data_IF_198164689673
#
_entry.id   IF_198164689673
#
_cell.length_a   1.000
_cell.length_b   1.000
_cell.length_c   1.000
_cell.angle_alpha   90.00
_cell.angle_beta   90.00
_cell.angle_gamma   90.00
#
_symmetry.space_group_name_H-M   'P 1'
#
loop_
_entity.id
_entity.type
_entity.pdbx_description
1 polymer ?
#
# COMPACT_ATOMS: atom_id res chain seq x y z
N UNK A 1 -11.70 -11.16 -11.68
CA UNK A 1 -12.12 -12.48 -10.72
C UNK A 1 -13.24 -12.85 -11.92
N UNK A 2 -13.62 -14.42 -11.67
CA UNK A 2 -14.20 -15.20 -12.18
C UNK A 2 -15.56 -14.98 -11.59
N UNK A 3 -16.28 -15.18 -11.02
CA UNK A 3 -17.59 -15.78 -10.46
C UNK A 3 -17.60 -13.96 -9.78
N UNK A 4 -19.09 -13.75 -10.38
CA UNK A 4 -19.58 -12.28 -10.29
C UNK A 4 -18.93 -11.56 -11.92
N UNK A 5 -17.93 -11.61 -12.27
CA UNK A 5 -17.43 -10.95 -13.08
C UNK A 5 -16.86 -12.01 -14.34
N UNK A 6 -16.46 -12.38 -15.16
CA UNK A 6 -16.36 -13.12 -16.02
C UNK A 6 -17.60 -13.87 -16.13
N UNK A 7 -17.84 -14.62 -15.42
CA UNK A 7 -19.38 -15.59 -15.45
C UNK A 7 -20.67 -15.43 -14.10
N UNK A 8 -21.62 -15.75 -14.27
CA UNK A 8 -22.15 -15.90 -13.55
C UNK A 8 -22.60 -17.62 -12.92
N UNK A 9 -22.65 -17.82 -11.63
CA UNK A 9 -22.36 -18.93 -11.32
C UNK A 9 -23.71 -19.36 -10.24
N UNK A 10 -24.26 -18.48 -9.85
CA UNK A 10 -25.88 -18.34 -9.59
C UNK A 10 -26.04 -19.61 -8.97
N UNK A 11 -26.90 -20.07 -10.37
CA UNK A 11 -27.79 -21.83 -10.37
C UNK A 11 -26.48 -22.60 -9.85
N UNK A 12 -25.61 -22.59 -10.28
CA UNK A 12 -24.71 -24.06 -9.86
C UNK A 12 -24.30 -23.93 -8.37
N UNK A 13 -23.95 -22.65 -8.05
CA UNK A 13 -23.75 -22.49 -6.10
C UNK A 13 -24.90 -22.64 -5.31
N UNK A 14 -25.91 -21.70 -5.70
CA UNK A 14 -26.80 -22.01 -5.20
C UNK A 14 -27.53 -23.25 -4.46
N UNK A 15 -27.75 -23.79 -5.69
CA UNK A 15 -28.29 -25.47 -6.15
C UNK A 15 -27.56 -26.13 -5.29
N UNK A 16 -25.75 -25.88 -4.92
CA UNK A 16 -25.11 -26.83 -4.42
C UNK A 16 -24.92 -26.56 -2.64
N UNK A 17 -25.42 -25.49 -2.58
CA UNK A 17 -25.76 -24.97 -1.17
C UNK A 17 -27.35 -25.26 -0.79
N UNK A 18 -28.20 -25.43 -1.12
CA UNK A 18 -29.22 -25.99 -1.51
C UNK A 18 -29.21 -27.72 -0.90
N UNK A 19 -28.20 -28.25 -1.40
CA UNK A 19 -27.87 -29.75 -1.91
C UNK A 19 -27.29 -29.99 -0.65
N UNK A 20 -26.34 -29.16 0.37
CA UNK A 20 -25.58 -29.54 1.37
C UNK A 20 -26.29 -28.92 2.62
N UNK A 21 -27.81 -28.13 2.49
CA UNK A 21 -28.25 -27.33 3.72
C UNK A 21 -29.37 -28.94 3.83
N UNK A 22 -30.09 -29.57 2.57
CA UNK A 22 -30.55 -30.55 3.06
C UNK A 22 -30.17 -31.57 3.34
N UNK A 23 -29.14 -32.12 3.48
CA UNK A 23 -28.56 -33.32 4.27
C UNK A 23 -28.42 -32.93 5.63
N UNK A 24 -28.50 -31.97 5.93
CA UNK A 24 -28.54 -31.24 7.49
C UNK A 24 -30.35 -30.81 7.79
N UNK A 25 -30.94 -31.04 7.30
CA UNK A 25 -32.59 -31.67 7.42
C UNK A 25 -33.22 -30.31 7.07
N UNK A 26 -32.41 -29.14 6.59
CA UNK A 26 -32.59 -28.08 6.18
C UNK A 26 -33.13 -27.29 4.95
N UNK A 27 -34.40 -27.46 4.97
CA UNK A 27 -35.63 -26.84 3.38
C UNK A 27 -35.00 -24.89 3.22
N UNK A 28 -34.50 -24.59 2.07
CA UNK A 28 -34.35 -23.52 1.50
C UNK A 28 -34.97 -23.27 0.01
N UNK A 29 -36.13 -23.41 -0.20
CA UNK A 29 -36.33 -23.31 -2.17
C UNK A 29 -36.27 -22.42 -2.52
N UNK A 30 -36.15 -21.27 -1.73
CA UNK A 30 -35.50 -19.31 -2.52
C UNK A 30 -34.35 -19.40 -2.38
N UNK A 31 -33.74 -19.75 -3.80
CA UNK A 31 -32.02 -19.42 -4.07
C UNK A 31 -31.50 -18.57 -4.09
N UNK A 32 -32.42 -17.24 -3.93
CA UNK A 32 -32.31 -15.99 -4.16
C UNK A 32 -31.68 -15.96 -2.79
N UNK A 33 -32.22 -16.35 -1.40
CA UNK A 33 -31.28 -16.31 -0.15
C UNK A 33 -30.27 -17.00 -0.25
N UNK A 34 -29.93 -17.49 -0.65
CA UNK A 34 -28.68 -18.42 -0.96
C UNK A 34 -27.56 -17.75 -1.85
N UNK A 35 -27.93 -16.31 -2.22
CA UNK A 35 -26.49 -15.07 -2.87
C UNK A 35 -25.46 -14.78 -2.73
N UNK A 36 -25.83 -14.63 -1.08
CA UNK A 36 -24.81 -14.03 -0.12
C UNK A 36 -23.67 -15.11 -0.14
N UNK A 37 -23.46 -16.61 -0.38
CA UNK A 37 -22.80 -17.65 -0.75
C UNK A 37 -21.78 -17.55 -1.83
N UNK A 38 -22.28 -16.81 -2.53
CA UNK A 38 -21.40 -16.20 -3.83
C UNK A 38 -20.63 -15.19 -3.37
N UNK A 39 -18.93 -15.59 -3.44
CA UNK A 39 -17.47 -14.80 -3.59
C UNK A 39 -16.88 -15.46 -1.86
N UNK A 40 -17.74 -15.05 -1.00
CA UNK A 40 -17.32 -15.52 0.17
C UNK A 40 -16.72 -17.31 0.47
N UNK A 41 -15.58 -17.47 1.19
CA UNK A 41 -15.46 -18.65 1.63
C UNK A 41 -16.66 -19.48 2.41
N UNK A 42 -17.04 -20.74 1.37
CA UNK A 42 -18.22 -21.63 2.18
C UNK A 42 -18.46 -21.51 3.64
N UNK A 43 -17.01 -22.24 3.72
CA UNK A 43 -17.38 -22.84 5.15
C UNK A 43 -17.76 -21.11 6.01
N UNK A 44 -17.51 -19.79 5.70
CA UNK A 44 -17.60 -19.08 6.73
C UNK A 44 -18.92 -18.45 6.50
N UNK A 45 -19.80 -18.32 5.41
CA UNK A 45 -21.07 -18.43 5.15
C UNK A 45 -21.93 -18.89 6.07
N UNK A 46 -21.31 -20.47 5.89
CA UNK A 46 -22.33 -21.44 6.58
C UNK A 46 -22.50 -21.16 7.80
N UNK A 47 -21.09 -21.29 8.61
CA UNK A 47 -21.45 -20.65 10.10
C UNK A 47 -22.04 -19.10 10.62
N UNK A 48 -21.35 -18.44 9.49
CA UNK A 48 -22.68 -16.90 9.46
C UNK A 48 -23.93 -17.24 9.25
N UNK A 49 -24.15 -17.69 8.12
CA UNK A 49 -25.81 -17.09 7.86
C UNK A 49 -26.78 -18.54 8.37
N UNK A 50 -26.04 -19.98 8.89
CA UNK A 50 -26.78 -20.57 9.41
C UNK A 50 -26.55 -21.27 10.61
N UNK A 51 -25.44 -20.57 11.31
CA UNK A 51 -24.94 -20.91 12.16
C UNK A 51 -24.31 -22.48 12.97
N UNK A 52 -23.59 -22.98 11.71
CA UNK A 52 -23.15 -23.91 11.30
C UNK A 52 -21.82 -24.17 12.88
N UNK A 53 -21.24 -24.79 13.98
CA UNK A 53 -20.04 -25.41 14.14
C UNK A 53 -19.16 -25.10 12.86
N UNK A 54 -17.86 -25.44 13.56
CA UNK A 54 -16.75 -25.23 12.66
C UNK A 54 -17.19 -26.72 11.77
N UNK A 55 -16.85 -27.83 12.56
CA UNK A 55 -17.35 -28.90 12.04
C UNK A 55 -18.17 -29.29 10.57
N UNK A 56 -19.85 -29.08 11.56
CA UNK A 56 -20.62 -28.69 10.42
C UNK A 56 -20.66 -27.73 9.26
N UNK A 57 -20.05 -26.75 9.39
CA UNK A 57 -19.57 -26.49 7.96
C UNK A 57 -18.62 -27.05 7.44
N UNK A 58 -17.63 -27.70 8.14
CA UNK A 58 -16.50 -28.59 7.32
C UNK A 58 -17.40 -29.81 6.18
N UNK A 59 -18.37 -30.42 7.22
CA UNK A 59 -19.13 -31.36 6.35
C UNK A 59 -20.34 -31.10 5.59
N UNK A 60 -20.94 -29.35 5.46
CA UNK A 60 -21.52 -29.03 4.73
C UNK A 60 -21.04 -28.58 3.29
N UNK A 61 -19.60 -28.39 3.09
CA UNK A 61 -18.71 -27.63 2.09
C UNK A 61 -18.59 -29.07 1.79
N UNK A 62 -18.13 -30.57 2.33
CA UNK A 62 -17.69 -31.64 1.59
C UNK A 62 -18.92 -32.11 0.76
N UNK A 63 -20.32 -31.55 1.44
CA UNK A 63 -21.73 -32.18 1.02
C UNK A 63 -21.86 -31.28 -0.66
N UNK A 64 -21.77 -30.24 -0.43
CA UNK A 64 -21.64 -28.67 -1.66
C UNK A 64 -20.68 -29.58 -2.82
N UNK A 65 -19.41 -29.48 -2.39
CA UNK A 65 -18.49 -30.08 -3.47
C UNK A 65 -18.62 -31.09 -4.16
N UNK A 66 -19.76 -32.43 -3.19
CA UNK A 66 -19.73 -33.87 -3.53
C UNK A 66 -20.98 -33.46 -5.53
N UNK A 67 -21.74 -32.21 -4.89
CA UNK A 67 -22.50 -31.84 -6.45
C UNK A 67 -21.80 -31.16 -7.08
N UNK A 68 -21.18 -30.23 -6.42
CA UNK A 68 -20.46 -28.75 -7.23
C UNK A 68 -19.51 -29.35 -8.48
N UNK A 69 -18.52 -30.46 -7.97
CA UNK A 69 -17.75 -30.79 -8.59
C UNK A 69 -18.39 -31.15 -10.04
N UNK A 70 -19.43 -31.98 -10.34
CA UNK A 70 -19.79 -32.96 -11.85
C UNK A 70 -21.00 -31.90 -11.93
N UNK A 71 -21.76 -31.51 -11.65
CA UNK A 71 -22.55 -30.58 -12.07
C UNK A 71 -22.70 -29.47 -11.82
N UNK A 72 -22.86 -28.87 -10.56
CA UNK A 72 -22.54 -27.15 -10.34
C UNK A 72 -21.93 -26.56 -10.93
N UNK A 73 -20.48 -27.29 -10.87
CA UNK A 73 -19.38 -26.32 -12.07
C UNK A 73 -19.99 -25.80 -12.88
N UNK A 74 -20.87 -26.75 -14.20
CA UNK A 74 -21.14 -26.26 -15.30
C UNK A 74 -22.57 -25.67 -15.45
N UNK A 75 -23.25 -25.45 -14.30
CA UNK A 75 -24.20 -24.52 -13.90
C UNK A 75 -24.00 -23.23 -14.24
N UNK A 76 -22.98 -22.46 -14.54
CA UNK A 76 -23.19 -21.23 -15.19
C UNK A 76 -22.62 -20.97 -16.21
N UNK A 77 -22.83 -19.46 -16.75
CA UNK A 77 -22.97 -18.64 -17.76
C UNK A 77 -22.34 -18.03 -17.52
N UNK A 78 -21.64 -17.26 -19.00
CA UNK A 78 -20.83 -16.30 -19.33
C UNK A 78 -21.46 -15.09 -19.31
N UNK A 79 -21.12 -13.66 -18.86
CA UNK A 79 -21.95 -12.17 -19.22
C UNK A 79 -21.75 -12.02 -20.17
N UNK A 80 -22.40 -11.51 -20.97
CA UNK A 80 -22.50 -10.81 -22.31
C UNK A 80 -21.41 -9.97 -22.21
N UNK A 81 -21.02 -10.37 -23.38
CA UNK A 81 -19.67 -9.36 -23.98
C UNK A 81 -18.40 -9.49 -23.76
N UNK A 82 -18.22 -10.85 -22.66
CA UNK A 82 -17.21 -10.93 -22.02
C UNK A 82 -16.31 -11.44 -23.11
N UNK A 83 -16.73 -12.25 -24.04
CA UNK A 83 -15.72 -13.32 -25.13
C UNK A 83 -15.16 -12.11 -25.69
N UNK A 84 -15.91 -10.82 -26.38
CA UNK A 84 -15.54 -9.94 -27.45
C UNK A 84 -14.80 -8.99 -26.47
N UNK A 85 -14.93 -8.63 -25.10
CA UNK A 85 -13.86 -8.09 -24.77
C UNK A 85 -12.82 -8.08 -24.14
N UNK A 86 -12.15 -9.50 -23.66
CA UNK A 86 -11.61 -10.33 -23.55
C UNK A 86 -10.38 -10.41 -24.92
N UNK A 87 -11.32 -10.97 -26.20
CA UNK A 87 -10.73 -10.90 -27.37
C UNK A 87 -9.82 -9.11 -27.80
N UNK A 88 -10.80 -8.11 -27.75
CA UNK A 88 -10.47 -7.08 -27.95
C UNK A 88 -9.33 -6.60 -27.23
N UNK A 89 -9.64 -6.91 -26.20
CA UNK A 89 -8.18 -6.55 -24.84
C UNK A 89 -6.62 -7.42 -25.38
N UNK A 90 -6.85 -8.37 -25.74
CA UNK A 90 -5.71 -9.56 -26.02
C UNK A 90 -5.33 -8.85 -27.17
N UNK A 91 -6.04 -8.80 -28.06
CA UNK A 91 -5.48 -7.70 -29.84
C UNK A 91 -4.91 -6.51 -29.74
N UNK A 92 -5.39 -5.86 -28.76
CA UNK A 92 -4.68 -4.85 -27.93
C UNK A 92 -3.40 -4.71 -27.36
N UNK A 93 -2.63 -5.97 -26.96
CA UNK A 93 -1.42 -6.15 -26.16
C UNK A 93 -1.71 -6.06 -24.81
N UNK A 94 -2.87 -6.31 -24.57
CA UNK A 94 -3.04 -6.43 -22.98
C UNK A 94 -2.84 -7.83 -22.63
N UNK A 95 -2.27 -7.75 -21.25
CA UNK A 95 -2.22 -8.99 -21.06
C UNK A 95 -2.90 -9.10 -19.44
N UNK A 96 -3.65 -10.24 -19.82
CA UNK A 96 -5.05 -10.96 -18.85
C UNK A 96 -4.79 -11.96 -18.06
N UNK A 97 -5.02 -11.60 -16.84
CA UNK A 97 -4.95 -12.50 -15.67
C UNK A 97 -6.45 -12.76 -15.09
N UNK A 98 -6.56 -14.17 -14.44
CA UNK A 98 -7.60 -14.87 -13.70
C UNK A 98 -7.04 -14.48 -12.35
N UNK A 99 -7.38 -13.90 -11.26
CA UNK A 99 -7.19 -14.06 -9.56
C UNK A 99 -8.67 -14.55 -8.78
N UNK A 100 -9.00 -15.71 -8.77
CA UNK A 100 -10.20 -15.93 -8.16
C UNK A 100 -10.05 -17.07 -6.59
N UNK A 101 -11.04 -16.34 -5.79
CA UNK A 101 -11.12 -16.93 -4.71
C UNK A 101 -11.84 -18.91 -4.96
N UNK A 102 -11.69 -19.05 -5.98
CA UNK A 102 -12.69 -20.00 -6.32
C UNK A 102 -10.96 -21.34 -6.09
N UNK A 103 -11.18 -22.20 -6.14
CA UNK A 103 -10.50 -23.37 -6.27
C UNK A 103 -9.68 -23.47 -7.37
N UNK A 104 -8.44 -23.77 -7.51
CA UNK A 104 -7.64 -23.37 -8.95
C UNK A 104 -8.26 -24.47 -9.81
N UNK A 105 -8.47 -25.72 -9.33
CA UNK A 105 -8.65 -26.77 -10.25
C UNK A 105 -10.09 -26.52 -11.12
N UNK A 106 -11.01 -25.78 -9.58
CA UNK A 106 -12.56 -25.20 -10.83
C UNK A 106 -12.35 -23.89 -11.51
N UNK A 107 -11.49 -23.56 -10.99
CA UNK A 107 -11.39 -22.73 -12.22
C UNK A 107 -10.64 -22.50 -13.43
N UNK A 108 -9.96 -23.60 -13.88
CA UNK A 108 -9.49 -23.95 -14.70
C UNK A 108 -10.75 -24.39 -15.89
N UNK A 109 -10.93 -25.59 -15.38
CA UNK A 109 -12.11 -26.35 -15.69
C UNK A 109 -13.48 -25.67 -16.34
N UNK A 110 -13.50 -24.08 -15.69
CA UNK A 110 -14.60 -22.88 -16.15
C UNK A 110 -14.38 -22.54 -17.13
N UNK A 111 -13.06 -21.87 -17.10
CA UNK A 111 -12.19 -21.48 -18.04
C UNK A 111 -12.34 -22.03 -19.60
N UNK A 112 -11.93 -23.54 -19.05
CA UNK A 112 -11.80 -24.34 -20.72
C UNK A 112 -13.09 -24.81 -21.27
N UNK A 113 -14.23 -25.11 -20.19
CA UNK A 113 -15.37 -25.36 -20.72
C UNK A 113 -16.07 -24.26 -21.64
N UNK A 114 -15.91 -22.85 -21.14
CA UNK A 114 -15.95 -22.07 -21.81
C UNK A 114 -15.53 -21.73 -22.69
N UNK A 115 -14.34 -21.97 -23.29
CA UNK A 115 -13.52 -21.53 -24.23
C UNK A 115 -12.59 -20.23 -23.93
N UNK A 116 -12.65 -19.71 -22.72
CA UNK A 116 -11.95 -18.36 -22.27
C UNK A 116 -10.14 -18.43 -21.74
N UNK A 117 -10.07 -19.60 -21.56
CA UNK A 117 -8.47 -20.06 -21.04
C UNK A 117 -7.51 -19.65 -21.92
N UNK A 118 -8.04 -19.58 -23.15
CA UNK A 118 -6.74 -18.44 -24.00
C UNK A 118 -6.53 -17.43 -24.10
N UNK A 119 -6.78 -16.47 -23.44
CA UNK A 119 -7.52 -15.00 -23.45
C UNK A 119 -6.21 -14.69 -22.23
N UNK A 120 -6.35 -16.06 -21.02
CA UNK A 120 -5.39 -15.63 -20.09
C UNK A 120 -3.60 -16.09 -19.82
N UNK A 121 -2.81 -15.34 -20.17
CA UNK A 121 -1.23 -15.67 -19.41
C UNK A 121 -1.18 -16.38 -18.31
N UNK A 122 -1.98 -15.73 -17.40
CA UNK A 122 -1.91 -16.28 -15.99
C UNK A 122 -3.47 -16.98 -15.53
N UNK A 123 -3.29 -17.69 -14.59
CA UNK A 123 -5.16 -18.17 -13.78
C UNK A 123 -4.45 -18.95 -11.99
N UNK A 124 -4.89 -17.88 -11.76
CA UNK A 124 -4.74 -18.36 -10.16
C UNK A 124 -5.90 -18.55 -9.71
N UNK A 125 -6.13 -19.69 -9.22
CA UNK A 125 -7.24 -19.81 -8.23
C UNK A 125 -6.62 -19.82 -6.62
N UNK A 126 -7.53 -19.78 -5.41
CA UNK A 126 -7.44 -20.21 -4.39
C UNK A 126 -6.57 -22.13 -4.23
N UNK A 127 -6.39 -22.46 -3.07
CA UNK A 127 -5.88 -23.82 -3.16
C UNK A 127 -6.85 -24.97 -2.25
N UNK A 128 -6.84 -26.06 -2.61
CA UNK A 128 -7.88 -27.13 -1.46
C UNK A 128 -7.53 -27.05 -0.25
N UNK A 129 -5.94 -27.28 0.00
CA UNK A 129 -5.56 -27.61 0.93
C UNK A 129 -5.26 -26.25 2.13
N UNK A 130 -5.93 -24.92 1.99
CA UNK A 130 -5.79 -23.72 2.26
C UNK A 130 -4.55 -22.85 2.21
N UNK A 131 -3.30 -23.26 1.78
CA UNK A 131 -1.95 -22.97 1.83
C UNK A 131 -2.63 -21.60 0.80
N UNK A 132 -3.50 -21.01 0.18
CA UNK A 132 -3.68 -19.93 -0.43
C UNK A 132 -5.50 -19.73 -0.72
N UNK A 133 -5.71 -19.13 0.70
CA UNK A 133 -7.48 -19.29 0.68
C UNK A 133 -7.98 -17.60 0.41
N UNK A 134 -6.91 -16.79 0.81
CA UNK A 134 -7.48 -15.39 1.12
C UNK A 134 -7.39 -14.32 -0.26
N UNK A 135 -8.01 -13.69 -0.65
CA UNK A 135 -8.02 -12.90 -2.11
C UNK A 135 -6.56 -12.52 -1.85
N UNK A 136 -6.49 -11.40 -1.44
CA UNK A 136 -4.60 -10.72 -1.80
C UNK A 136 -3.54 -11.68 -1.54
N UNK A 137 -3.82 -13.05 -0.96
CA UNK A 137 -2.87 -14.28 -1.89
C UNK A 137 -2.35 -14.55 -2.75
N UNK A 138 -4.11 -15.00 -3.11
CA UNK A 138 -4.49 -14.92 -4.77
C UNK A 138 -3.96 -13.90 -5.55
N UNK A 139 -4.03 -12.46 -5.35
CA UNK A 139 -3.58 -11.53 -5.92
C UNK A 139 -2.22 -11.62 -6.34
N UNK A 140 -1.55 -11.27 -4.67
CA UNK A 140 -0.34 -11.79 -4.77
C UNK A 140 0.66 -12.86 -5.63
N UNK A 141 -0.02 -14.08 -5.97
CA UNK A 141 0.48 -14.69 -6.71
C UNK A 141 0.09 -14.87 -8.08
N UNK A 142 -0.93 -14.03 -8.36
CA UNK A 142 -1.10 -14.06 -9.49
C UNK A 142 -0.22 -12.70 -10.04
N UNK A 143 0.26 -11.91 -9.79
CA UNK A 143 0.71 -10.62 -9.66
C UNK A 143 2.66 -11.45 -10.12
N UNK A 144 3.12 -11.82 -8.80
CA UNK A 144 4.13 -12.35 -9.22
C UNK A 144 4.66 -13.54 -10.52
N UNK A 145 3.31 -14.34 -10.40
CA UNK A 145 3.48 -15.07 -11.92
C UNK A 145 3.32 -14.12 -13.35
N UNK A 146 2.54 -13.06 -13.08
CA UNK A 146 2.28 -11.64 -14.26
C UNK A 146 3.60 -11.12 -14.68
N UNK A 147 4.29 -10.21 -13.59
CA UNK A 147 5.42 -10.21 -13.52
C UNK A 147 6.93 -10.69 -14.09
N UNK A 148 7.09 -11.65 -13.29
CA UNK A 148 8.00 -13.04 -14.15
C UNK A 148 8.03 -13.17 -15.68
N UNK A 149 7.24 -13.05 -16.21
CA UNK A 149 6.90 -13.12 -17.58
C UNK A 149 6.99 -12.13 -18.64
N UNK A 150 6.45 -10.80 -17.76
CA UNK A 150 6.03 -9.47 -18.72
C UNK A 150 6.78 -8.37 -17.98
N UNK A 151 7.17 -7.28 -18.58
CA UNK A 151 7.57 -6.26 -18.32
C UNK A 151 6.48 -5.33 -17.99
N UNK A 152 5.98 -5.34 -16.53
CA UNK A 152 4.83 -4.74 -16.52
C UNK A 152 4.98 -4.28 -15.08
N UNK A 153 4.91 -2.68 -14.94
CA UNK A 153 4.67 -2.06 -13.24
C UNK A 153 3.62 -2.36 -12.78
N UNK A 154 3.67 -2.28 -11.53
CA UNK A 154 2.05 -2.29 -10.65
C UNK A 154 1.37 -1.41 -11.02
N UNK A 155 1.42 0.07 -11.14
CA UNK A 155 0.60 1.24 -11.31
C UNK A 155 -0.33 1.00 -13.05
N UNK A 156 0.11 -0.13 -13.81
CA UNK A 156 -0.48 -0.21 -15.27
C UNK A 156 -1.21 -1.72 -15.12
N UNK A 157 -1.69 -2.21 -13.47
CA UNK A 157 -2.32 -3.36 -13.27
C UNK A 157 -3.83 -2.94 -12.83
N UNK A 158 -4.82 -3.22 -13.30
CA UNK A 158 -5.96 -3.27 -12.45
C UNK A 158 -6.81 -4.36 -12.07
N UNK A 159 -6.95 -4.61 -11.17
CA UNK A 159 -7.97 -5.80 -10.29
C UNK A 159 -9.09 -5.37 -10.59
N UNK A 160 -10.11 -6.14 -11.07
CA UNK A 160 -11.48 -6.07 -11.71
C UNK A 160 -12.19 -6.92 -10.43
N UNK A 161 -13.49 -6.73 -10.46
CA UNK A 161 -14.04 -7.56 -9.46
C UNK A 161 -15.36 -7.12 -8.34
N UNK A 162 -16.30 -7.83 -8.21
CA UNK A 162 -17.44 -7.58 -8.21
C UNK A 162 -18.05 -7.18 -6.69
N UNK A 163 -17.09 -7.91 -5.97
CA UNK A 163 -17.23 -7.99 -4.61
C UNK A 163 -16.27 -7.31 -3.60
N UNK A 164 -16.27 -6.39 -2.44
CA UNK A 164 -15.50 -5.86 -1.26
C UNK A 164 -13.79 -6.67 -0.88
N UNK A 165 -13.75 -7.61 -0.93
CA UNK A 165 -12.76 -8.88 -1.14
C UNK A 165 -11.63 -8.55 -2.44
N UNK A 166 -12.17 -8.49 -3.49
CA UNK A 166 -11.30 -7.75 -4.78
C UNK A 166 -10.55 -6.56 -4.60
N UNK A 167 -11.66 -5.60 -4.17
CA UNK A 167 -11.13 -4.14 -3.96
C UNK A 167 -10.05 -4.42 -2.67
N UNK A 168 -10.34 -5.17 -1.74
CA UNK A 168 -9.39 -4.92 -0.43
C UNK A 168 -8.03 -5.70 -0.79
N UNK A 169 -8.23 -6.88 -1.52
CA UNK A 169 -7.40 -7.59 -1.99
C UNK A 169 -6.03 -6.91 -2.51
N UNK A 170 -7.06 -5.85 -4.04
CA UNK A 170 -5.94 -5.39 -4.90
C UNK A 170 -5.37 -3.81 -3.75
N UNK A 171 -5.90 -3.56 -3.22
CA UNK A 171 -5.59 -2.47 -2.28
C UNK A 171 -4.71 -2.90 -1.25
N UNK A 172 -4.24 -4.43 -1.27
CA UNK A 172 -3.27 -4.77 -0.22
C UNK A 172 -2.49 -4.65 -0.42
N UNK A 173 -1.49 -4.55 -1.86
CA UNK A 173 -1.19 -5.34 -2.65
C UNK A 173 -0.70 -3.72 -3.68
N UNK A 174 -1.44 -2.72 -3.24
CA UNK A 174 -1.15 -1.49 -3.95
C UNK A 174 -1.38 -1.26 -5.28
N UNK A 175 -2.25 -2.53 -6.24
CA UNK A 175 -3.12 -2.68 -7.49
C UNK A 175 -4.12 -1.89 -7.36
N UNK A 176 -4.42 -0.99 -8.23
CA UNK A 176 -5.62 -0.06 -8.49
C UNK A 176 -7.39 -0.81 -8.82
N UNK A 177 -7.99 -0.95 -8.38
CA UNK A 177 -9.78 -1.65 -8.31
C UNK A 177 -10.64 -1.38 -9.22
N UNK A 178 -11.21 -1.54 -10.35
CA UNK A 178 -12.54 -1.44 -10.96
C UNK A 178 -13.43 -2.64 -10.11
N UNK A 179 -14.29 -2.12 -9.47
CA UNK A 179 -15.97 -2.82 -8.61
C UNK A 179 -16.39 -2.64 -10.18
N UNK A 180 -17.15 -3.84 -10.33
CA UNK A 180 -18.14 -3.87 -11.15
C UNK A 180 -19.22 -4.54 -10.24
N UNK A 181 -20.37 -3.83 -10.82
CA UNK A 181 -22.21 -3.89 -10.07
C UNK A 181 -22.79 -4.47 -11.39
N UNK A 182 -22.91 -5.29 -11.71
CA UNK A 182 -23.62 -6.57 -12.51
C UNK A 182 -23.27 -7.66 -12.18
N UNK A 183 -22.06 -7.81 -11.11
CA UNK A 183 -22.30 -9.10 -10.50
C UNK A 183 -22.98 -9.01 -8.86
N UNK A 184 -22.59 -9.88 -7.83
CA UNK A 184 -23.03 -10.27 -6.67
C UNK A 184 -22.98 -8.62 -5.52
N UNK A 185 -21.78 -8.03 -6.17
CA UNK A 185 -21.23 -6.79 -4.71
C UNK A 185 -22.35 -5.84 -5.22
N UNK A 186 -23.20 -5.15 -4.63
CA UNK A 186 -23.77 -3.96 -4.28
C UNK A 186 -22.80 -2.58 -4.58
N UNK A 187 -23.26 -1.67 -5.17
CA UNK A 187 -22.62 -0.38 -4.94
C UNK A 187 -22.25 -0.18 -4.02
N UNK A 188 -22.62 -0.04 -2.89
CA UNK A 188 -22.49 0.44 -1.76
C UNK A 188 -21.28 -0.18 -0.74
N UNK A 189 -21.17 -1.44 -1.26
CA UNK A 189 -20.57 -2.58 -0.46
C UNK A 189 -18.87 -2.01 -1.43
N UNK A 190 -18.76 -1.68 -2.86
CA UNK A 190 -18.00 -1.74 -3.36
C UNK A 190 -17.07 -0.28 -2.95
N UNK A 191 -18.12 0.60 -2.90
CA UNK A 191 -17.45 2.35 -1.98
C UNK A 191 -17.29 2.25 -1.13
N UNK A 192 -17.79 1.18 0.06
CA UNK A 192 -17.38 1.23 1.54
C UNK A 192 -16.01 0.72 1.35
N UNK A 193 -15.59 -0.56 0.42
CA UNK A 193 -14.49 -1.15 0.05
C UNK A 193 -13.37 -0.21 -0.14
N UNK A 194 -13.92 1.35 -1.12
CA UNK A 194 -13.07 2.52 -1.84
C UNK A 194 -12.38 1.71 -2.73
N UNK A 195 -13.28 0.89 -3.65
CA UNK A 195 -12.68 1.03 -4.80
C UNK A 195 -12.73 2.29 -5.91
N UNK A 196 -11.36 1.71 -6.63
CA UNK A 196 -10.62 3.32 -7.27
C UNK A 196 -11.76 3.72 -8.51
N UNK A 197 -12.30 2.43 -8.83
CA UNK A 197 -13.46 2.60 -9.91
C UNK A 197 -14.42 1.89 -9.97
N UNK A 198 -15.80 2.26 -10.25
CA UNK A 198 -16.90 1.72 -10.31
C UNK A 198 -17.68 1.70 -12.03
N UNK A 199 -18.03 0.74 -12.33
CA UNK A 199 -18.45 0.58 -13.72
C UNK A 199 -19.55 -0.57 -13.44
N UNK A 200 -20.59 -0.30 -14.68
CA UNK A 200 -21.85 -0.79 -13.94
C UNK A 200 -22.37 -2.02 -15.47
N UNK A 201 -21.25 -2.64 -16.20
CA UNK A 201 -21.84 -3.38 -17.17
C UNK A 201 -20.26 -3.75 -17.83
N UNK A 202 -20.25 -4.81 -18.87
CA UNK A 202 -19.45 -5.03 -19.22
C UNK A 202 -18.95 -4.29 -20.81
N UNK A 203 -19.92 -3.47 -20.97
CA UNK A 203 -19.45 -2.54 -22.22
C UNK A 203 -18.79 -1.37 -21.45
N UNK A 204 -19.39 -0.96 -20.17
CA UNK A 204 -18.77 0.46 -19.77
C UNK A 204 -17.19 -0.18 -19.29
N UNK A 205 -17.03 -1.26 -18.86
CA UNK A 205 -15.91 -1.93 -18.64
C UNK A 205 -15.34 -1.96 -19.48
N UNK A 206 -15.22 -2.49 -20.97
CA UNK A 206 -14.57 -1.99 -21.85
C UNK A 206 -14.07 -1.09 -22.27
N UNK A 207 -14.84 0.01 -22.51
CA UNK A 207 -14.72 1.67 -22.81
C UNK A 207 -13.64 2.29 -21.79
N UNK A 208 -13.76 1.93 -20.24
CA UNK A 208 -13.14 2.16 -19.19
C UNK A 208 -11.47 2.18 -19.77
N UNK A 209 -11.03 0.58 -20.06
CA UNK A 209 -9.63 -0.12 -20.58
C UNK A 209 -9.63 0.51 -21.57
N UNK A 210 -10.40 0.44 -22.31
CA UNK A 210 -9.61 0.96 -23.69
C UNK A 210 -9.41 2.46 -23.95
N UNK A 211 -9.81 2.73 -22.92
CA UNK A 211 -9.19 4.64 -23.39
C UNK A 211 -8.27 5.02 -22.07
N UNK A 212 -7.94 3.93 -21.19
CA UNK A 212 -6.77 3.92 -20.39
C UNK A 212 -5.21 3.64 -21.74
N UNK A 213 -5.32 2.77 -22.27
CA UNK A 213 -4.90 2.41 -24.09
C UNK A 213 -4.42 3.63 -24.18
N UNK A 214 -5.71 4.34 -24.86
CA UNK A 214 -5.86 5.58 -25.61
C UNK A 214 -4.73 6.60 -25.57
N UNK A 215 -5.19 6.91 -24.11
CA UNK A 215 -4.41 8.25 -23.32
C UNK A 215 -3.32 8.16 -22.75
N UNK A 216 -2.39 6.77 -22.78
CA UNK A 216 -1.33 6.61 -22.99
C UNK A 216 -0.46 6.52 -24.22
N UNK A 217 -0.97 5.99 -25.13
CA UNK A 217 -0.97 6.35 -26.74
C UNK A 217 -0.56 7.41 -27.14
N UNK A 218 -1.88 8.51 -26.91
CA UNK A 218 -1.73 10.07 -27.32
C UNK A 218 -1.11 11.02 -26.13
N UNK A 219 -0.20 10.28 -25.67
CA UNK A 219 1.12 10.91 -24.58
C UNK A 219 0.74 12.27 -24.12
N UNK A 220 -0.20 12.38 -23.34
CA UNK A 220 -0.58 13.81 -23.06
C UNK A 220 0.45 13.52 -21.20
N UNK A 221 1.07 14.79 -21.16
CA UNK A 221 2.37 14.47 -20.52
C UNK A 221 1.84 15.06 -19.07
N UNK A 222 0.34 15.56 -18.99
CA UNK A 222 -0.29 15.91 -17.74
C UNK A 222 -0.86 15.21 -16.94
N UNK A 223 -0.89 13.95 -17.32
CA UNK A 223 -2.02 13.09 -17.02
C UNK A 223 -0.94 11.72 -16.51
N UNK A 224 0.60 11.96 -16.04
CA UNK A 224 1.38 10.72 -15.02
C UNK A 224 0.50 11.13 -14.18
N UNK A 225 -0.53 10.24 -14.07
CA UNK A 225 -1.08 9.52 -12.35
C UNK A 225 0.56 9.20 -11.64
N UNK A 226 1.10 10.07 -10.75
CA UNK A 226 1.88 10.02 -10.21
C UNK A 226 1.77 8.80 -9.57
N UNK A 227 3.04 8.34 -9.51
CA UNK A 227 3.34 6.74 -9.36
C UNK A 227 3.13 6.82 -7.56
N UNK A 228 2.43 6.00 -6.88
CA UNK A 228 2.50 6.26 -5.47
C UNK A 228 3.89 6.10 -4.91
N UNK A 229 4.13 4.87 -5.33
CA UNK A 229 5.83 4.54 -4.83
C UNK A 229 6.73 5.99 -4.96
N UNK A 230 6.31 6.63 -6.04
CA UNK A 230 7.32 7.87 -6.10
C UNK A 230 7.00 8.77 -5.54
N UNK A 231 5.81 9.25 -5.44
CA UNK A 231 5.42 10.34 -4.31
C UNK A 231 6.08 9.73 -2.94
N UNK A 232 5.61 8.47 -2.70
CA UNK A 232 6.36 8.33 -1.43
C UNK A 232 8.16 8.83 -1.11
N UNK A 233 8.85 8.19 -2.07
CA UNK A 233 10.23 8.19 -2.23
C UNK A 233 10.07 9.65 -2.44
N UNK A 234 9.81 10.56 -2.78
CA UNK A 234 9.91 11.82 -3.20
C UNK A 234 9.51 12.67 -1.96
N UNK A 235 8.31 12.23 -1.31
CA UNK A 235 8.11 12.52 0.34
C UNK A 235 9.26 12.60 1.12
N UNK A 236 9.71 11.54 1.07
CA UNK A 236 10.87 11.18 1.94
C UNK A 236 11.81 11.93 1.90
N UNK A 237 12.43 12.12 0.40
CA UNK A 237 13.23 12.87 0.20
C UNK A 237 13.33 14.21 -0.08
N UNK A 238 11.83 14.88 0.14
CA UNK A 238 11.74 16.19 0.20
C UNK A 238 11.55 17.01 1.53
N UNK A 239 11.52 15.50 2.84
CA UNK A 239 11.23 15.97 3.89
C UNK A 239 12.80 15.85 4.93
N UNK A 240 13.53 15.16 4.44
CA UNK A 240 14.57 14.86 4.75
C UNK A 240 15.52 16.35 4.00
N UNK A 241 15.46 16.78 2.47
CA UNK A 241 16.25 18.03 2.29
C UNK A 241 15.50 19.50 3.14
N UNK A 242 14.62 19.06 3.68
CA UNK A 242 13.27 20.02 4.09
C UNK A 242 14.13 20.35 5.62
N UNK A 243 14.67 19.16 5.97
CA UNK A 243 15.15 19.28 7.29
C UNK A 243 16.13 19.30 7.19
N UNK A 244 17.24 19.66 6.70
CA UNK A 244 18.82 19.80 6.54
C UNK A 244 18.86 21.59 6.23
N UNK A 245 18.09 21.69 5.49
CA UNK A 245 17.25 22.97 5.06
C UNK A 245 17.41 24.10 6.07
N UNK A 246 16.12 23.96 6.41
CA UNK A 246 16.03 24.58 7.86
C UNK A 246 16.90 24.31 9.11
N UNK A 247 17.34 23.38 9.83
CA UNK A 247 18.79 22.73 10.53
C UNK A 247 19.53 24.10 10.54
N UNK A 248 20.40 23.84 9.00
CA UNK A 248 21.14 24.60 8.94
C UNK A 248 20.62 26.41 8.77
N UNK A 249 19.75 26.71 8.08
CA UNK A 249 19.35 28.27 8.24
C UNK A 249 18.93 28.28 9.63
N UNK A 250 18.37 28.06 10.88
CA UNK A 250 18.43 28.15 11.84
C UNK A 250 19.72 28.01 12.68
N UNK A 251 20.61 27.36 12.33
CA UNK A 251 21.93 27.31 12.79
C UNK A 251 22.78 28.50 12.35
N UNK A 252 23.02 28.38 11.60
CA UNK A 252 23.88 30.25 10.29
C UNK A 252 22.90 31.44 11.20
N UNK A 253 21.45 31.43 10.81
CA UNK A 253 20.83 32.52 11.43
C UNK A 253 21.35 33.09 13.02
N UNK A 254 21.51 31.66 13.96
CA UNK A 254 22.13 32.29 15.57
C UNK A 254 23.38 32.36 15.34
N UNK A 255 24.21 31.36 14.64
CA UNK A 255 25.44 32.50 14.77
C UNK A 255 25.68 33.43 14.12
N UNK A 256 25.12 34.20 13.06
CA UNK A 256 25.13 34.98 12.86
C UNK A 256 24.81 36.45 13.60
N UNK A 257 23.50 36.22 14.62
CA UNK A 257 23.21 36.86 15.79
C UNK A 257 24.11 37.46 16.28
N UNK A 258 24.95 36.17 17.23
CA UNK A 258 26.19 35.83 18.20
C UNK A 258 27.09 36.51 17.88
N UNK A 259 27.34 36.38 16.32
CA UNK A 259 28.51 37.43 15.85
C UNK A 259 28.51 38.64 15.72
N UNK A 260 26.98 39.53 15.58
CA UNK A 260 27.10 40.79 15.56
C UNK A 260 26.69 41.17 17.32
N UNK A 261 26.27 40.41 17.74
CA UNK A 261 26.42 41.14 19.12
C UNK A 261 27.76 40.50 19.55
N UNK A 262 28.82 39.78 19.24
CA UNK A 262 30.46 39.76 19.91
C UNK A 262 30.31 41.33 19.35
N UNK A 263 30.33 41.46 18.00
CA UNK A 263 31.09 42.84 17.30
C UNK A 263 30.27 43.99 18.05
N UNK A 264 29.23 44.20 18.43
CA UNK A 264 28.39 45.49 18.89
C UNK A 264 29.13 45.67 20.30
N UNK A 265 30.08 44.52 21.16
CA UNK A 265 30.56 44.60 22.46
C UNK A 265 29.39 44.96 23.33
N UNK A 266 28.38 44.17 23.31
CA UNK A 266 27.59 44.00 24.39
C UNK A 266 28.34 43.16 25.55
N UNK A 267 28.18 43.62 27.04
CA UNK A 267 29.06 42.45 27.51
C UNK A 267 28.00 42.44 28.77
N UNK A 268 28.04 41.37 29.14
CA UNK A 268 27.44 41.22 30.99
C UNK A 268 26.26 40.12 30.66
N UNK A 269 26.28 39.10 31.79
CA UNK A 269 25.49 38.17 31.68
C UNK A 269 25.41 37.03 30.94
N UNK A 270 24.62 37.09 30.20
CA UNK A 270 24.07 35.41 29.08
C UNK A 270 25.65 35.59 27.75
N UNK A 271 25.67 36.94 27.62
CA UNK A 271 26.34 37.54 26.36
C UNK A 271 27.72 36.83 26.99
N UNK A 272 28.35 37.27 28.15
CA UNK A 272 29.97 36.58 28.43
C UNK A 272 29.52 35.27 28.87
N UNK A 273 28.86 34.55 29.22
CA UNK A 273 28.91 33.09 29.44
C UNK A 273 28.83 32.55 27.55
N UNK A 274 28.55 32.89 27.03
CA UNK A 274 28.05 32.31 25.06
C UNK A 274 29.24 32.27 23.94
N UNK A 275 29.94 33.62 24.22
CA UNK A 275 30.94 34.50 23.56
C UNK A 275 32.42 34.75 24.31
N UNK A 276 33.24 33.82 24.12
CA UNK A 276 34.73 33.94 24.53
C UNK A 276 35.34 34.86 23.83
N UNK A 277 36.12 36.06 24.81
CA UNK A 277 36.91 36.78 24.31
C UNK A 277 38.40 36.55 24.49
N UNK A 278 39.71 37.14 24.16
CA UNK A 278 40.74 37.18 24.36
C UNK A 278 40.98 38.35 25.71
N UNK A 279 42.32 38.36 26.05
CA UNK A 279 42.70 39.22 27.08
C UNK A 279 42.60 40.32 26.55
N UNK A 280 42.02 41.26 25.00
CA UNK A 280 42.15 42.28 24.21
C UNK A 280 40.19 42.87 24.72
N UNK A 281 39.81 41.85 24.95
CA UNK A 281 38.62 42.01 24.74
C UNK A 281 37.43 41.22 23.60
N UNK A 282 38.80 41.39 22.40
CA UNK A 282 38.00 41.06 21.46
C UNK A 282 37.67 39.62 21.06
N UNK A 283 36.81 39.36 20.11
CA UNK A 283 36.01 37.79 19.96
C UNK A 283 37.03 37.02 19.47
N UNK A 284 37.00 35.64 20.56
CA UNK A 284 37.76 34.42 20.45
C UNK A 284 36.75 33.51 19.81
N UNK A 285 36.02 32.87 19.60
CA UNK A 285 34.73 32.03 19.67
C UNK A 285 33.64 32.22 20.25
N UNK A 286 33.26 30.76 20.48
CA UNK A 286 31.86 30.94 21.16
C UNK A 286 32.35 29.35 21.83
N UNK A 287 31.89 29.34 23.70
CA UNK A 287 31.80 28.35 24.35
C UNK A 287 31.08 27.04 23.57
N UNK A 288 32.05 26.45 24.14
CA UNK A 288 31.47 24.43 23.62
C UNK A 288 29.85 24.07 23.94
N UNK A 289 29.66 24.61 25.12
CA UNK A 289 28.06 24.51 25.42
C UNK A 289 27.28 25.44 24.45
N UNK A 290 27.58 26.79 23.70
CA UNK A 290 27.12 27.09 22.95
C UNK A 290 26.92 26.92 21.71
N UNK A 291 28.10 26.08 21.06
CA UNK A 291 28.05 25.08 19.89
C UNK A 291 26.90 23.92 19.82
N UNK A 292 26.65 23.23 20.94
CA UNK A 292 25.78 22.60 21.72
C UNK A 292 24.31 22.81 21.67
N UNK A 293 24.04 23.82 21.70
CA UNK A 293 22.66 24.28 21.91
C UNK A 293 22.26 24.96 21.00
N UNK A 294 22.90 25.71 19.74
CA UNK A 294 23.23 26.07 18.59
C UNK A 294 22.35 24.66 17.45
N UNK A 295 23.74 23.72 17.98
CA UNK A 295 22.96 22.61 16.97
C UNK A 295 22.16 21.87 17.38
N UNK A 296 21.39 21.65 18.82
CA UNK A 296 20.21 21.66 19.45
C UNK A 296 19.00 22.10 19.34
N UNK A 297 19.02 23.61 18.52
CA UNK A 297 17.80 24.22 18.39
C UNK A 297 17.46 24.32 17.08
N UNK A 298 18.78 23.87 16.12
CA UNK A 298 18.88 23.82 14.89
C UNK A 298 17.95 22.34 14.27
N UNK A 299 18.32 21.12 15.29
CA UNK A 299 17.63 20.19 15.30
C UNK A 299 15.98 20.54 15.14
N UNK A 300 15.99 20.81 16.70
CA UNK A 300 14.08 21.22 16.42
C UNK A 300 13.58 21.85 15.30
N UNK A 301 14.45 23.17 14.95
CA UNK A 301 13.73 23.55 13.72
C UNK A 301 13.03 22.59 12.58
N UNK A 302 14.31 22.01 12.13
CA UNK A 302 14.08 20.88 10.91
C UNK A 302 13.45 20.06 11.23
N UNK A 303 13.23 18.99 12.68
CA UNK A 303 12.12 18.52 13.10
C UNK A 303 11.08 18.32 12.88
N UNK A 304 10.35 20.24 13.75
CA UNK A 304 9.10 21.18 13.20
C UNK A 304 9.06 20.94 11.69
N UNK A 305 9.61 21.69 10.60
CA UNK A 305 10.05 21.29 9.00
C UNK A 305 9.25 20.47 8.66
N UNK A 306 9.97 19.09 8.80
CA UNK A 306 9.57 17.44 8.77
C UNK A 306 8.25 17.40 9.49
N UNK A 307 7.66 17.24 10.46
CA UNK A 307 6.30 17.62 11.00
C UNK A 307 4.83 18.38 10.00
N UNK A 308 6.23 19.46 9.56
CA UNK A 308 4.92 20.59 9.27
C UNK A 308 4.62 19.70 7.67
N UNK A 309 5.80 19.83 6.99
CA UNK A 309 6.03 19.29 5.53
C UNK A 309 5.15 17.84 5.50
N UNK A 310 5.67 17.17 6.21
CA UNK A 310 4.51 15.53 6.11
C UNK A 310 3.56 15.73 6.38
N UNK A 311 2.67 16.13 7.16
CA UNK A 311 1.42 17.31 7.56
C UNK A 311 0.09 17.97 6.14
N UNK A 312 1.28 18.89 5.84
CA UNK A 312 1.08 19.34 4.59
C UNK A 312 0.44 18.24 3.66
N UNK A 313 1.73 17.53 3.58
CA UNK A 313 1.51 16.34 2.00
C UNK A 313 0.51 15.63 2.85
N UNK A 314 -0.14 15.06 4.02
CA UNK A 314 -0.87 13.93 4.05
C UNK A 314 -2.30 14.75 3.79
N UNK A 315 -2.50 16.23 4.19
CA UNK A 315 -3.52 16.56 4.09
C UNK A 315 -4.04 17.31 2.97
N UNK A 316 -3.08 16.97 2.05
CA UNK A 316 -3.21 17.45 0.88
C UNK A 316 -3.55 15.94 -0.27
N UNK A 317 -3.12 14.68 0.42
CA UNK A 317 -3.40 14.05 -0.48
C UNK A 317 -4.14 12.84 0.86
N UNK A 318 -4.72 13.18 1.46
CA UNK A 318 -5.92 12.57 2.71
C UNK A 318 -6.19 11.29 1.83
N UNK A 319 -6.30 11.47 0.53
CA UNK A 319 -7.15 10.46 0.14
C UNK A 319 -6.41 9.28 -0.64
N UNK A 320 -5.26 9.63 -1.12
CA UNK A 320 -3.70 9.10 -1.72
C UNK A 320 -2.99 8.58 -0.49
N UNK A 321 -2.69 8.83 0.60
CA UNK A 321 -1.79 8.04 1.70
C UNK A 321 -2.60 7.06 2.52
N UNK A 322 -2.46 5.95 2.28
CA UNK A 322 -2.80 4.90 3.36
C UNK A 322 -2.11 4.75 4.64
N UNK A 323 -1.93 5.97 5.50
CA UNK A 323 -1.23 6.50 6.75
C UNK A 323 -2.67 5.58 7.93
N UNK A 324 -3.49 5.33 7.26
CA UNK A 324 -4.32 4.71 8.55
C UNK A 324 -4.11 3.32 8.83
N UNK A 325 -3.68 3.05 7.91
CA UNK A 325 -2.93 1.26 8.01
C UNK A 325 -1.73 1.65 9.45
N UNK A 326 -0.92 2.34 9.42
CA UNK A 326 0.06 2.95 10.30
C UNK A 326 -0.41 2.82 11.64
N UNK A 327 -1.68 3.36 11.95
CA UNK A 327 -2.11 3.51 13.13
C UNK A 327 -2.78 2.02 14.10
N UNK A 328 -3.19 1.74 12.79
CA UNK A 328 -3.33 -0.04 13.40
C UNK A 328 -2.45 -1.34 13.30
N UNK A 329 -1.15 -0.94 13.20
CA UNK A 329 -0.34 -1.40 13.09
C UNK A 329 0.63 -1.75 14.20
N UNK A 330 0.87 -2.18 15.16
CA UNK A 330 2.14 -2.04 16.78
C UNK A 330 3.02 -1.61 16.69
N UNK A 331 2.89 -0.83 17.62
CA UNK A 331 4.43 -0.16 18.08
C UNK A 331 5.58 -0.45 17.22
N UNK A 332 5.95 -1.83 17.49
CA UNK A 332 7.45 -2.34 16.44
C UNK A 332 7.39 -2.18 15.59
N UNK A 333 6.69 -1.77 14.19
CA UNK A 333 7.17 -1.67 13.13
C UNK A 333 7.45 -0.12 13.10
N UNK A 334 7.11 0.98 13.66
CA UNK A 334 7.80 2.22 14.13
C UNK A 334 9.23 2.07 14.89
N UNK A 335 9.32 1.38 15.72
CA UNK A 335 10.96 1.09 16.40
C UNK A 335 11.90 0.73 15.43
N UNK A 336 11.30 -0.51 14.65
CA UNK A 336 12.02 -0.75 13.19
C UNK A 336 12.11 0.43 12.29
N UNK A 337 11.35 1.06 11.72
CA UNK A 337 11.47 2.26 10.81
C UNK A 337 12.76 3.35 11.05
N UNK A 338 12.49 3.49 12.70
CA UNK A 338 13.23 4.40 13.82
C UNK A 338 14.72 4.21 13.64
N UNK A 339 14.84 2.71 13.82
CA UNK A 339 16.20 2.00 13.83
C UNK A 339 16.97 1.60 12.39
N UNK A 340 16.02 1.84 11.71
CA UNK A 340 16.30 1.84 9.79
C UNK A 340 16.67 3.37 9.69
N UNK A 341 16.16 4.10 10.19
CA UNK A 341 16.22 5.56 9.78
C UNK A 341 17.93 6.15 10.33
N UNK A 342 18.25 5.22 11.81
CA UNK A 342 19.32 5.86 12.05
C UNK A 342 20.44 4.51 11.82
N UNK A 343 19.66 3.56 11.43
CA UNK A 343 20.99 3.36 10.85
C UNK A 343 21.65 3.75 9.48
N UNK A 344 20.74 4.22 8.58
CA UNK A 344 20.71 5.03 7.21
C UNK A 344 21.85 6.38 7.66
N UNK A 345 21.55 7.03 8.54
CA UNK A 345 22.12 8.39 8.97
C UNK A 345 23.86 7.84 9.31
N UNK A 346 23.48 7.00 10.09
CA UNK A 346 25.32 5.94 10.79
C UNK A 346 25.99 6.01 9.27
N UNK A 347 25.02 4.96 8.44
CA UNK A 347 25.67 4.39 7.36
C UNK A 347 26.22 5.80 6.63
N UNK A 348 25.66 6.48 5.89
CA UNK A 348 25.95 8.09 5.10
C UNK A 348 27.06 8.12 5.93
N UNK A 349 26.96 8.64 7.23
CA UNK A 349 28.42 9.50 7.56
C UNK A 349 29.40 8.17 7.63
N UNK A 350 29.83 7.30 7.90
CA UNK A 350 31.08 6.34 7.76
C UNK A 350 31.31 6.13 5.93
N UNK A 351 30.27 6.52 5.27
CA UNK A 351 30.74 6.34 3.60
C UNK A 351 31.06 7.81 3.66
N UNK A 352 30.57 8.85 3.99
CA UNK A 352 31.36 9.96 3.63
C UNK A 352 32.69 10.13 4.38
N UNK A 353 32.90 9.46 5.15
CA UNK A 353 34.05 9.10 6.24
C UNK A 353 35.20 8.30 5.23
N UNK A 354 34.84 7.36 4.76
CA UNK A 354 35.51 6.35 4.11
C UNK A 354 35.83 6.63 2.36
N UNK A 355 35.32 7.97 2.28
CA UNK A 355 35.24 8.36 1.06
C UNK A 355 36.31 9.96 0.92
N UNK A 356 36.34 10.17 1.99
CA UNK A 356 37.54 11.39 2.70
C UNK A 356 36.82 12.57 2.27
N UNK A 357 35.40 12.62 2.33
CA UNK A 357 34.96 14.19 2.04
C UNK A 357 34.64 14.64 3.67
N UNK A 358 34.97 13.99 4.56
CA UNK A 358 35.13 14.95 5.66
C UNK A 358 36.21 15.83 6.24
N UNK A 359 36.50 16.72 5.89
CA UNK A 359 37.53 17.50 6.55
C UNK A 359 38.55 17.36 7.61
N UNK A 360 39.56 16.86 7.81
CA UNK A 360 40.35 16.28 8.85
C UNK A 360 40.89 17.14 9.64
N UNK A 361 39.93 18.29 9.97
CA UNK A 361 40.94 19.51 11.23
C UNK A 361 40.94 18.36 12.09
N UNK A 362 41.44 18.32 13.19
CA UNK A 362 41.42 17.85 14.56
C UNK A 362 40.11 18.49 15.11
N UNK A 363 40.08 20.18 15.17
CA UNK A 363 38.88 20.56 15.79
C UNK A 363 37.59 20.57 15.32
N UNK A 364 37.82 19.77 13.80
CA UNK A 364 36.03 19.26 13.33
C UNK A 364 35.99 17.80 13.79
N UNK A 365 36.42 17.27 14.36
CA UNK A 365 36.66 15.77 14.45
C UNK A 365 36.20 15.93 16.41
N UNK A 366 36.46 16.79 17.17
CA UNK A 366 36.17 16.83 18.29
C UNK A 366 34.95 17.32 18.64
N UNK A 367 34.69 18.61 17.81
CA UNK A 367 33.36 19.66 17.87
C UNK A 367 32.50 18.32 17.14
N UNK A 368 32.63 17.57 16.24
CA UNK A 368 31.77 16.45 15.60
C UNK A 368 31.63 15.64 16.44
N UNK A 369 32.17 14.51 17.48
CA UNK A 369 32.01 13.90 18.48
C UNK A 369 31.57 14.46 19.44
N UNK A 370 31.16 15.54 19.88
CA UNK A 370 30.84 15.93 20.96
C UNK A 370 28.99 16.28 20.56
N UNK A 371 28.70 16.73 19.22
CA UNK A 371 27.56 17.04 18.60
C UNK A 371 27.03 15.67 18.14
N UNK A 372 28.05 14.59 18.18
CA UNK A 372 26.65 13.37 17.67
C UNK A 372 26.37 12.90 19.13
N UNK A 373 27.12 13.02 19.93
CA UNK A 373 26.56 12.60 21.37
C UNK A 373 24.95 12.97 21.78
N UNK A 374 25.12 14.23 21.74
CA UNK A 374 24.32 15.23 21.87
C UNK A 374 23.14 14.55 20.77
N UNK A 375 23.10 14.77 19.57
CA UNK A 375 22.21 14.30 18.07
C UNK A 375 21.41 13.06 18.94
N UNK A 376 22.35 12.03 19.33
CA UNK A 376 21.95 10.56 19.83
C UNK A 376 20.77 10.53 20.90
N UNK A 377 21.35 11.32 21.83
CA UNK A 377 20.14 11.70 22.78
C UNK A 377 18.96 12.66 22.53
N UNK A 378 18.79 13.29 21.94
CA UNK A 378 18.01 13.95 21.39
C UNK A 378 16.99 13.59 20.52
N UNK A 379 17.76 12.87 19.17
CA UNK A 379 17.04 11.62 18.42
C UNK A 379 16.45 10.36 19.37
N UNK A 380 16.84 9.98 20.14
CA UNK A 380 15.92 9.33 20.83
C UNK A 380 14.69 10.02 21.94
N UNK A 381 15.17 10.84 22.06
CA UNK A 381 13.80 11.61 22.55
C UNK A 381 12.76 12.46 22.12
N UNK A 382 13.00 12.71 20.41
CA UNK A 382 11.82 13.09 19.76
C UNK A 382 11.37 12.36 19.41
N UNK A 383 12.06 10.90 18.85
CA UNK A 383 11.49 10.21 17.77
C UNK A 383 10.94 8.68 19.11
N UNK A 384 11.50 8.76 19.73
CA UNK A 384 10.68 7.80 20.74
C UNK A 384 9.19 8.29 21.21
N UNK A 385 9.24 9.05 21.21
CA UNK A 385 7.31 10.18 21.54
C UNK A 385 6.98 10.16 20.43
N UNK A 386 6.86 9.98 19.02
CA UNK A 386 5.89 10.18 17.79
C UNK A 386 5.78 9.02 17.76
#
# INVERSE_FOLDING_TARGET
DLDGTLTDPKIGITTCVQYALHSFGIEEPDLDKLEPFIGPPLRDSFMEFYGFTAEQAEEAVAKYRERFQDTGLFENEVYDGIPEMLKTLQSKGYFLAVASSKPQVYVERILEHFDLKKYFAVVVGSELDGTRETKDQVVQETLHQLFKENPIEPDQVYMIGDRKFDVEGARALGVESVGVTYGYGSKEELKEAKADYIVQSVEELEKFLLRGSEELLNGNPDNKKKNPMYQRIWTMVYSFLMFILVRNAVQYALLALLYQLAQSGASGGLVDLLILRDETGAYNGYSGDVSSIIAALGFIGGAIAVWSTAKMLIDKNKEDMHLSHLKKEGKSKYVLLTVATIGAVIGCNLLFELLGVTNKSEAYTEVAAQQYSAHFIVGILVFGFI
#
